data_IF_004754186813
#
_entry.id   IF_004754186813
#
_cell.length_a   1.000
_cell.length_b   1.000
_cell.length_c   1.000
_cell.angle_alpha   90.00
_cell.angle_beta   90.00
_cell.angle_gamma   90.00
#
_symmetry.space_group_name_H-M   'P 1'
#
loop_
_entity.id
_entity.type
_entity.pdbx_description
1 polymer ?
#
# COMPACT_ATOMS: atom_id res chain seq x y z
N UNK A 1 4.29 2.60 -1.36
CA UNK A 1 4.07 1.68 -0.34
C UNK A 1 2.76 1.80 -0.49
N UNK A 2 2.32 0.92 0.55
CA UNK A 2 0.94 0.10 0.44
C UNK A 2 0.93 -0.12 2.14
N UNK A 3 -0.18 0.77 2.28
CA UNK A 3 -0.85 1.32 4.22
C UNK A 3 -1.85 0.60 4.42
N UNK A 4 -2.16 -0.09 5.23
CA UNK A 4 -4.13 -0.17 5.52
C UNK A 4 -4.28 0.33 6.79
N UNK A 5 -5.24 0.93 6.47
CA UNK A 5 -6.08 1.95 7.79
C UNK A 5 -7.27 1.04 8.38
N UNK A 6 -7.11 1.18 9.89
CA UNK A 6 -8.47 0.43 10.61
C UNK A 6 -9.58 1.98 9.76
N UNK A 7 -11.05 1.44 9.44
CA UNK A 7 -11.76 2.97 9.54
C UNK A 7 -12.80 2.21 10.19
N UNK A 8 -14.16 2.68 10.44
CA UNK A 8 -15.54 2.50 10.96
C UNK A 8 -15.94 1.41 9.67
N UNK A 9 -15.48 1.74 8.45
CA UNK A 9 -16.30 0.55 7.11
C UNK A 9 -15.85 -0.23 7.04
N UNK A 10 -14.73 -0.96 7.53
CA UNK A 10 -13.38 -1.86 7.38
C UNK A 10 -11.77 -1.38 7.09
N UNK A 11 -11.21 -2.40 6.44
CA UNK A 11 -10.24 -1.92 6.43
C UNK A 11 -9.93 -1.18 5.20
N UNK A 12 -8.96 -0.01 4.97
CA UNK A 12 -8.91 0.61 4.07
C UNK A 12 -7.37 0.56 3.31
N UNK A 13 -7.38 -0.14 2.26
CA UNK A 13 -5.82 -0.13 1.27
C UNK A 13 -5.80 1.35 1.14
N UNK A 14 -4.36 1.98 1.22
CA UNK A 14 -4.17 2.75 0.65
C UNK A 14 -3.11 3.04 -0.26
N UNK A 15 -2.55 2.98 -1.53
CA UNK A 15 -1.10 3.12 -1.79
C UNK A 15 -1.12 3.57 -2.97
N UNK A 16 0.27 4.54 -2.24
CA UNK A 16 0.77 5.76 -3.30
C UNK A 16 2.30 5.67 -3.62
N UNK A 17 2.51 5.97 -4.75
CA UNK A 17 4.04 6.15 -5.38
C UNK A 17 4.34 7.29 -5.69
N UNK A 18 5.66 8.18 -5.00
CA UNK A 18 6.33 9.21 -5.68
C UNK A 18 6.55 8.58 -7.42
N UNK A 19 7.03 10.23 -8.27
CA UNK A 19 6.76 9.65 -9.46
C UNK A 19 8.55 8.86 -10.01
N UNK A 20 9.22 8.41 -9.19
CA UNK A 20 10.86 8.02 -9.36
C UNK A 20 11.08 6.71 -9.02
N UNK A 21 11.32 5.92 -9.70
CA UNK A 21 12.06 4.35 -9.66
C UNK A 21 13.36 4.74 -9.06
N UNK A 22 13.67 4.50 -7.78
CA UNK A 22 15.36 3.73 -7.35
C UNK A 22 15.98 2.78 -8.01
N UNK A 23 16.53 3.39 -9.08
CA UNK A 23 17.75 2.68 -9.66
C UNK A 23 18.63 2.31 -9.13
N UNK A 24 20.00 1.92 -8.72
CA UNK A 24 21.09 1.32 -8.64
C UNK A 24 22.02 2.63 -8.46
N UNK A 25 21.74 3.70 -8.97
CA UNK A 25 22.57 4.90 -8.67
C UNK A 25 21.74 6.43 -8.38
N UNK A 26 20.95 6.35 -7.34
CA UNK A 26 19.93 7.68 -7.16
C UNK A 26 20.78 8.23 -5.62
N UNK A 27 21.00 9.06 -5.86
CA UNK A 27 21.34 10.05 -4.54
C UNK A 27 20.35 10.00 -3.38
N UNK A 28 20.66 10.62 -2.35
CA UNK A 28 20.43 10.64 -0.73
C UNK A 28 18.85 11.13 -0.86
N UNK A 29 18.44 9.84 -0.66
CA UNK A 29 17.05 9.66 -0.05
C UNK A 29 16.32 11.10 0.76
N UNK A 30 15.84 12.16 -0.26
CA UNK A 30 14.83 12.91 0.34
C UNK A 30 13.39 13.14 -0.05
N UNK A 31 12.59 12.89 1.09
CA UNK A 31 11.09 12.05 0.72
C UNK A 31 10.99 13.55 0.31
N UNK A 32 10.72 13.59 -1.16
CA UNK A 32 9.99 14.96 -2.03
C UNK A 32 8.49 14.48 -2.09
N UNK A 33 7.72 14.89 -0.60
CA UNK A 33 6.31 15.11 -1.04
C UNK A 33 5.88 14.01 -1.09
N UNK A 34 4.58 13.59 -0.12
CA UNK A 34 3.11 12.88 -0.58
C UNK A 34 2.38 14.03 -0.82
N UNK A 35 2.43 14.89 -1.62
CA UNK A 35 1.72 16.18 -1.92
C UNK A 35 0.89 15.54 -3.74
N UNK A 36 0.90 14.38 -4.05
CA UNK A 36 0.61 14.60 -5.51
C UNK A 36 -0.59 13.40 -5.17
N UNK A 37 -1.89 13.96 -4.78
CA UNK A 37 -3.29 13.68 -4.67
C UNK A 37 -3.63 13.14 -5.77
N UNK A 38 -3.31 12.70 -6.66
CA UNK A 38 -3.87 12.08 -8.18
C UNK A 38 -3.24 10.27 -8.65
N UNK A 39 -2.24 10.47 -7.71
CA UNK A 39 -1.28 8.55 -8.25
C UNK A 39 -1.80 7.73 -6.92
N UNK A 40 -2.85 7.70 -6.20
CA UNK A 40 -3.27 7.09 -5.09
C UNK A 40 -4.03 6.10 -5.65
N UNK A 41 -3.72 5.07 -5.19
CA UNK A 41 -5.10 3.71 -5.19
C UNK A 41 -5.30 3.74 -3.87
N UNK A 42 -6.84 3.86 -3.57
CA UNK A 42 -7.77 4.06 -2.49
C UNK A 42 -8.74 2.91 -2.69
N UNK A 43 -8.78 1.18 -1.80
CA UNK A 43 -9.16 0.80 -2.39
C UNK A 43 -10.17 0.27 -0.61
N UNK A 44 -11.09 -0.75 -0.35
CA UNK A 44 -11.62 -1.04 0.72
C UNK A 44 -10.55 -2.61 0.44
N UNK A 45 -10.48 -2.95 1.68
CA UNK A 45 -9.91 -4.39 1.77
C UNK A 45 -11.03 -5.22 2.38
N UNK A 46 -12.25 -5.50 1.37
CA UNK A 46 -13.30 -6.31 1.78
C UNK A 46 -12.77 -7.26 0.21
N UNK A 47 -12.46 -8.17 0.75
CA UNK A 47 -12.47 -9.66 0.24
C UNK A 47 -13.79 -10.44 0.42
N UNK A 48 -14.47 -10.60 -0.58
CA UNK A 48 -15.84 -12.21 -0.57
C UNK A 48 -14.84 -13.24 -0.58
N UNK A 49 -15.33 -14.04 -0.25
CA UNK A 49 -15.10 -15.44 -0.50
C UNK A 49 -14.51 -16.27 -1.48
N UNK A 50 -14.71 -15.26 -2.95
CA UNK A 50 -14.28 -15.49 -3.86
C UNK A 50 -13.55 -14.62 -4.58
N UNK A 51 -13.32 -13.72 -4.36
CA UNK A 51 -12.08 -12.56 -4.84
C UNK A 51 -10.74 -12.83 -3.99
N UNK A 52 -9.89 -13.21 -4.83
CA UNK A 52 -8.53 -12.66 -4.38
C UNK A 52 -7.74 -12.43 -6.05
N UNK A 53 -8.23 -10.80 -6.05
CA UNK A 53 -7.67 -10.06 -7.17
C UNK A 53 -6.39 -9.27 -6.51
N UNK A 54 -5.59 -8.47 -7.34
CA UNK A 54 -4.49 -8.56 -6.89
C UNK A 54 -4.37 -6.84 -7.20
N UNK A 55 -3.80 -6.16 -5.94
CA UNK A 55 -4.13 -4.91 -4.94
C UNK A 55 -2.44 -4.10 -5.74
N UNK A 56 -2.34 -2.63 -5.52
CA UNK A 56 -1.72 -1.97 -6.46
C UNK A 56 -0.63 -1.97 -4.80
N UNK A 57 0.53 -2.15 -5.09
CA UNK A 57 1.81 -1.86 -3.49
C UNK A 57 2.77 -1.33 -4.21
N UNK A 58 2.27 -0.22 -5.48
CA UNK A 58 3.52 1.13 -5.61
C UNK A 58 4.86 1.81 -5.00
N UNK A 59 6.08 0.94 -5.07
CA UNK A 59 6.87 1.72 -4.19
C UNK A 59 7.65 2.40 -5.39
N UNK A 60 8.40 3.43 -4.54
CA UNK A 60 9.49 4.18 -5.87
C UNK A 60 10.28 3.08 -6.44
N UNK A 61 10.20 2.05 -6.05
CA UNK A 61 11.20 0.49 -7.11
C UNK A 61 10.50 0.50 -8.15
N UNK A 62 9.27 0.57 -8.54
CA UNK A 62 8.54 0.20 -9.82
C UNK A 62 7.15 -0.44 -9.36
N UNK A 63 6.39 -0.67 -10.07
CA UNK A 63 4.92 -1.53 -9.90
C UNK A 63 5.43 -2.83 -9.06
N UNK A 64 4.22 -3.01 -8.49
CA UNK A 64 4.13 -4.22 -7.98
C UNK A 64 2.56 -3.99 -7.22
N UNK A 65 2.42 -5.84 -6.73
CA UNK A 65 0.56 -6.19 -6.99
C UNK A 65 1.07 -7.12 -5.61
N UNK A 66 -0.02 -7.22 -4.44
CA UNK A 66 -0.20 -8.02 -3.60
C UNK A 66 -1.71 -8.89 -3.70
N UNK A 67 -1.59 -10.07 -3.21
CA UNK A 67 -2.82 -10.56 -3.17
C UNK A 67 -3.88 -9.91 -1.97
N UNK A 68 -4.51 -9.72 -2.29
CA UNK A 68 -5.92 -8.76 -1.08
C UNK A 68 -5.95 -9.95 -0.77
N UNK A 69 -6.72 -11.18 -0.64
CA UNK A 69 -6.37 -12.48 0.15
C UNK A 69 -5.79 -12.65 1.83
N UNK A 70 -4.36 -12.65 1.10
CA UNK A 70 -3.21 -12.71 1.91
C UNK A 70 -2.66 -11.47 2.44
N UNK A 71 -3.07 -10.01 2.03
CA UNK A 71 -3.08 -8.91 2.91
C UNK A 71 -4.12 -8.55 4.13
N UNK A 72 -5.43 -9.51 3.25
CA UNK A 72 -6.09 -9.49 4.63
C UNK A 72 -6.23 -10.13 5.83
N UNK A 73 -5.45 -11.50 5.51
CA UNK A 73 -4.70 -12.30 6.52
C UNK A 73 -3.84 -11.87 7.48
N UNK A 74 -2.40 -11.31 6.31
CA UNK A 74 -1.80 -10.32 7.27
C UNK A 74 -1.86 -9.24 8.05
N UNK A 75 -3.50 -8.40 8.10
CA UNK A 75 -3.82 -7.71 9.07
C UNK A 75 -4.99 -8.10 9.91
N UNK A 76 -5.59 -9.55 9.64
CA UNK A 76 -6.00 -10.18 10.75
C UNK A 76 -5.29 -11.12 11.94
N UNK A 77 -3.96 -11.59 11.34
CA UNK A 77 -2.79 -11.59 12.27
C UNK A 77 -2.26 -10.97 12.53
N UNK A 78 -2.11 -9.75 12.35
CA UNK A 78 -1.25 -8.26 12.72
C UNK A 78 0.29 -9.15 12.56
N UNK A 79 0.69 -9.48 11.00
CA UNK A 79 1.77 -10.02 11.24
C UNK A 79 2.66 -8.86 11.52
N UNK A 80 2.45 -7.62 10.69
CA UNK A 80 3.16 -6.55 10.40
C UNK A 80 2.50 -5.48 11.11
N UNK A 81 2.89 -4.90 11.88
CA UNK A 81 2.10 -4.05 13.05
C UNK A 81 2.81 -2.56 13.23
N UNK A 82 2.68 -1.52 12.86
CA UNK A 82 3.47 -0.11 13.46
C UNK A 82 2.81 0.86 13.93
N UNK A 83 3.23 1.10 15.17
CA UNK A 83 2.21 2.17 16.08
C UNK A 83 2.22 3.66 15.39
N UNK A 84 1.31 4.16 15.24
CA UNK A 84 1.57 5.86 14.68
C UNK A 84 2.02 6.52 16.02
N UNK A 85 2.65 7.66 16.18
CA UNK A 85 2.38 8.32 17.84
C UNK A 85 1.18 9.18 17.45
#
# INVERSE_FOLDING_TARGET
MATVYKTPEGPALVSGGGPHAHGSRDFVDTAHHGDSLGSEFVDMLAATAFEDDAVPARCACGPHTLSRRELLQAVKSHTHVLPLP
#
